data_IF_355045126377
#
_entry.id   IF_355045126377
#
_cell.length_a   1.000
_cell.length_b   1.000
_cell.length_c   1.000
_cell.angle_alpha   90.00
_cell.angle_beta   90.00
_cell.angle_gamma   90.00
#
_symmetry.space_group_name_H-M   'P 1'
#
loop_
_entity.id
_entity.type
_entity.pdbx_description
1 polymer ?
#
# COMPACT_ATOMS: atom_id res chain seq x y z
N UNK A 1 -3.90 21.41 -1.19
CA UNK A 1 -3.22 20.20 -1.06
C UNK A 1 -1.81 21.13 -1.54
N UNK A 2 -0.27 20.99 -1.17
CA UNK A 2 0.55 21.42 -2.17
C UNK A 2 0.37 20.73 -3.99
N UNK A 3 0.93 21.11 -4.67
CA UNK A 3 0.57 20.96 -6.01
C UNK A 3 1.24 19.59 -6.04
N UNK A 4 2.64 19.68 -5.78
CA UNK A 4 2.99 18.43 -6.21
C UNK A 4 2.92 17.39 -5.36
N UNK A 5 2.59 17.19 -4.04
CA UNK A 5 1.82 16.08 -3.11
C UNK A 5 0.80 15.16 -4.33
N UNK A 6 -0.03 15.97 -4.87
CA UNK A 6 -0.97 15.72 -5.21
C UNK A 6 -1.13 15.28 -6.88
N UNK A 7 0.47 15.37 -7.48
CA UNK A 7 1.30 15.14 -8.68
C UNK A 7 1.94 13.56 -8.28
N UNK A 8 2.39 13.65 -7.08
CA UNK A 8 2.81 12.47 -6.89
C UNK A 8 2.04 10.90 -6.32
N UNK A 9 0.54 11.63 -5.76
CA UNK A 9 -0.34 10.68 -5.22
C UNK A 9 -0.89 10.12 -6.94
N UNK A 10 -1.14 11.20 -7.93
CA UNK A 10 -1.78 10.24 -8.97
C UNK A 10 -0.55 9.06 -9.56
N UNK A 11 0.51 9.45 -9.69
CA UNK A 11 1.56 8.64 -10.00
C UNK A 11 1.83 7.37 -9.45
N UNK A 12 1.27 7.65 -8.19
CA UNK A 12 0.95 6.61 -7.29
C UNK A 12 0.09 5.36 -7.87
N UNK A 13 -0.99 5.97 -7.61
CA UNK A 13 -2.42 5.93 -8.32
C UNK A 13 -2.54 5.11 -9.68
N UNK A 14 -1.70 5.49 -10.58
CA UNK A 14 -1.09 4.73 -11.65
C UNK A 14 -0.27 3.49 -11.51
N UNK A 15 0.84 3.74 -10.67
CA UNK A 15 1.52 2.57 -10.71
C UNK A 15 0.74 1.49 -9.72
N UNK A 16 0.07 1.90 -8.48
CA UNK A 16 -1.19 0.63 -8.07
C UNK A 16 -1.92 0.01 -8.87
N UNK A 17 -2.29 0.91 -10.08
CA UNK A 17 -3.13 0.23 -10.91
C UNK A 17 -2.72 -0.97 -11.62
N UNK A 18 -1.27 -0.42 -11.99
CA UNK A 18 -0.53 -1.64 -12.91
C UNK A 18 -0.20 -2.64 -12.36
N UNK A 19 0.25 -2.77 -10.49
CA UNK A 19 0.67 -3.82 -10.45
C UNK A 19 -0.23 -5.12 -10.37
N UNK A 20 -1.22 -4.57 -9.87
CA UNK A 20 -1.89 -5.99 -9.17
C UNK A 20 -2.15 -6.93 -10.71
N UNK A 21 -2.35 -6.38 -11.66
CA UNK A 21 -2.23 -7.15 -13.04
C UNK A 21 -0.95 -8.60 -13.04
N UNK A 22 0.49 -7.55 -12.79
CA UNK A 22 1.66 -8.53 -12.74
C UNK A 22 1.39 -9.80 -11.30
N UNK A 23 0.95 -8.68 -10.11
CA UNK A 23 0.93 -10.08 -9.24
C UNK A 23 0.10 -11.05 -8.89
N UNK A 24 -1.30 -10.45 -9.86
CA UNK A 24 -2.42 -11.57 -10.61
C UNK A 24 -1.76 -12.88 -11.76
N UNK A 25 -0.77 -12.39 -12.21
CA UNK A 25 -0.63 -13.06 -13.11
C UNK A 25 0.11 -14.20 -12.39
N UNK A 26 1.57 -13.67 -11.69
CA UNK A 26 2.64 -14.19 -10.62
C UNK A 26 1.74 -15.21 -9.68
N UNK A 27 0.67 -14.90 -9.04
CA UNK A 27 0.36 -15.42 -8.10
C UNK A 27 -0.27 -16.62 -8.52
N UNK A 28 -1.44 -16.52 -9.62
CA UNK A 28 -2.08 -17.34 -10.17
C UNK A 28 -1.50 -18.82 -10.84
N UNK A 29 0.06 -18.78 -11.60
CA UNK A 29 1.17 -19.58 -11.51
C UNK A 29 1.11 -20.45 -10.42
N UNK A 30 0.61 -20.26 -9.60
CA UNK A 30 0.21 -21.93 -8.19
C UNK A 30 1.01 -21.53 -7.01
N UNK A 31 1.80 -20.85 -7.39
CA UNK A 31 2.58 -20.27 -5.90
C UNK A 31 1.68 -19.89 -4.46
N UNK A 32 2.51 -19.87 -3.37
CA UNK A 32 1.50 -19.99 -2.31
C UNK A 32 1.39 -17.99 -1.66
N UNK A 33 0.56 -17.66 -1.44
CA UNK A 33 0.67 -16.01 -1.26
C UNK A 33 1.95 -15.82 -0.71
N UNK A 34 2.13 -16.51 0.75
CA UNK A 34 3.34 -15.79 1.25
C UNK A 34 4.52 -15.99 0.42
N UNK A 35 4.68 -16.99 -0.26
CA UNK A 35 5.94 -16.84 -1.24
C UNK A 35 5.65 -15.54 -2.19
N UNK A 36 4.70 -15.32 -2.50
CA UNK A 36 4.76 -14.36 -3.41
C UNK A 36 4.78 -12.71 -2.44
N UNK A 37 4.68 -12.70 -1.40
CA UNK A 37 5.42 -11.62 -0.57
C UNK A 37 6.66 -11.36 -0.45
N UNK A 38 7.09 -12.83 0.22
CA UNK A 38 8.84 -12.49 0.38
C UNK A 38 9.60 -12.14 -0.94
N UNK A 39 8.68 -12.94 -2.50
CA UNK A 39 10.09 -12.91 -3.64
C UNK A 39 9.51 -11.11 -3.82
N UNK A 40 8.36 -10.46 -4.03
CA UNK A 40 8.42 -9.00 -4.02
C UNK A 40 9.38 -8.45 -3.23
N UNK A 41 8.97 -8.35 -1.95
CA UNK A 41 10.11 -7.85 -1.07
C UNK A 41 11.35 -7.97 -1.04
N UNK A 42 11.77 -9.19 -0.88
CA UNK A 42 13.20 -9.01 -1.65
C UNK A 42 13.87 -8.19 -2.96
N UNK A 43 13.07 -8.19 -3.96
CA UNK A 43 13.06 -7.89 -4.81
C UNK A 43 13.13 -6.29 -4.82
N UNK A 44 12.48 -5.56 -4.00
CA UNK A 44 11.79 -4.40 -3.84
C UNK A 44 13.06 -3.71 -2.86
N UNK A 45 13.51 -4.87 -1.47
CA UNK A 45 14.48 -4.60 -0.61
C UNK A 45 16.23 -4.26 -1.70
N UNK A 46 16.49 -5.26 -2.34
CA UNK A 46 17.46 -5.38 -3.39
C UNK A 46 17.49 -3.55 -4.16
N UNK A 47 16.35 -3.31 -4.89
CA UNK A 47 16.39 -2.21 -5.42
C UNK A 47 16.70 -1.12 -5.08
N UNK A 48 16.74 -0.92 -3.45
CA UNK A 48 16.25 -0.03 -2.55
C UNK A 48 18.02 -0.09 -1.95
N UNK A 49 18.62 -0.58 -1.61
CA UNK A 49 19.26 -1.49 -1.31
C UNK A 49 20.66 -0.60 -2.40
N UNK A 50 20.59 -1.07 -3.75
CA UNK A 50 21.23 -0.70 -4.47
C UNK A 50 21.43 0.45 -4.86
N UNK A 51 19.89 1.47 -4.99
CA UNK A 51 19.95 2.78 -5.36
C UNK A 51 20.82 3.78 -3.86
N UNK A 52 20.75 3.11 -2.53
CA UNK A 52 21.29 3.95 -1.44
C UNK A 52 22.69 3.70 -1.84
N UNK A 53 23.17 2.72 -2.56
CA UNK A 53 24.86 2.77 -2.86
C UNK A 53 25.46 3.44 -3.71
N UNK A 54 24.20 3.50 -4.91
CA UNK A 54 24.87 4.03 -5.93
C UNK A 54 24.42 5.68 -5.65
N UNK A 55 23.92 6.60 -4.96
CA UNK A 55 23.70 7.56 -4.66
C UNK A 55 25.19 8.20 -4.02
N UNK A 56 25.59 6.87 -3.40
CA UNK A 56 26.66 7.18 -1.97
C UNK A 56 26.36 7.80 -0.41
N UNK A 57 24.92 7.22 -0.40
CA UNK A 57 24.07 7.85 0.65
C UNK A 57 23.98 6.45 2.02
N UNK A 58 25.04 5.67 1.86
CA UNK A 58 24.65 4.80 2.85
C UNK A 58 25.05 4.94 4.34
N UNK A 59 25.93 5.91 4.40
CA UNK A 59 25.87 6.43 5.85
C UNK A 59 24.69 7.24 6.55
N UNK A 60 23.46 7.51 5.92
CA UNK A 60 22.21 7.60 6.02
C UNK A 60 21.38 7.18 7.22
N UNK A 61 21.65 5.60 6.26
CA UNK A 61 20.76 4.22 7.39
C UNK A 61 20.84 4.65 9.11
N UNK A 62 22.39 4.26 8.71
CA UNK A 62 22.84 4.77 10.72
C UNK A 62 22.35 6.48 11.33
N UNK A 63 22.16 7.33 10.68
CA UNK A 63 21.41 8.37 11.22
C UNK A 63 19.96 8.37 11.60
N UNK A 64 18.91 7.16 11.01
CA UNK A 64 17.39 6.76 11.39
C UNK A 64 17.58 6.78 12.59
N UNK A 65 16.56 7.31 13.85
CA UNK A 65 16.37 7.04 14.92
C UNK A 65 15.20 6.22 14.69
N UNK A 66 15.67 5.30 15.99
CA UNK A 66 14.85 4.06 16.70
C UNK A 66 13.67 4.21 16.60
N UNK A 67 12.78 5.23 16.54
CA UNK A 67 11.52 5.82 16.93
C UNK A 67 11.00 5.47 15.67
N UNK A 68 11.34 6.19 15.02
CA UNK A 68 11.01 6.39 13.27
C UNK A 68 10.80 4.69 12.51
N UNK A 69 12.11 4.17 12.56
CA UNK A 69 12.46 3.09 12.55
C UNK A 69 11.10 1.84 12.53
N UNK A 70 11.00 1.96 13.97
CA UNK A 70 9.78 1.12 14.88
C UNK A 70 8.35 1.26 14.40
N UNK A 71 8.40 2.55 13.40
CA UNK A 71 6.97 3.36 13.33
C UNK A 71 6.85 2.36 11.50
N UNK A 72 7.95 2.46 10.90
CA UNK A 72 8.54 2.14 9.55
C UNK A 72 8.14 0.59 9.70
N UNK A 73 8.61 -0.31 10.52
CA UNK A 73 8.71 -1.48 10.53
C UNK A 73 7.87 -2.36 11.30
N UNK A 74 6.54 -1.54 12.22
CA UNK A 74 5.28 -1.99 12.11
C UNK A 74 4.72 -1.70 10.97
N UNK A 75 4.49 -0.44 10.57
CA UNK A 75 4.01 -0.30 8.96
C UNK A 75 4.29 -1.11 7.71
N UNK A 76 5.23 -0.96 7.61
CA UNK A 76 5.81 -2.44 6.65
C UNK A 76 5.39 -4.19 7.36
N UNK A 77 4.68 -4.47 8.34
CA UNK A 77 4.39 -5.40 8.87
C UNK A 77 3.04 -5.77 8.15
N UNK A 78 2.23 -4.73 8.44
CA UNK A 78 1.08 -4.37 8.31
C UNK A 78 0.61 -4.31 6.80
N UNK A 79 1.64 -3.26 5.74
CA UNK A 79 0.96 -3.52 4.85
C UNK A 79 1.76 -4.17 3.95
N UNK A 80 3.48 -4.26 4.17
CA UNK A 80 4.03 -5.08 2.84
C UNK A 80 3.95 -6.70 3.46
N UNK A 81 3.52 -7.20 4.66
CA UNK A 81 3.27 -8.41 5.07
C UNK A 81 2.29 -9.17 4.95
N UNK A 82 1.14 -8.66 5.90
CA UNK A 82 0.07 -8.90 6.68
C UNK A 82 -1.17 -8.31 5.26
N UNK A 83 -0.99 -6.95 5.39
CA UNK A 83 -1.64 -6.80 4.16
C UNK A 83 -1.76 -7.32 2.68
N UNK A 84 -0.28 -7.43 2.55
CA UNK A 84 0.14 -8.06 0.97
C UNK A 84 -0.39 -9.68 1.08
N UNK A 85 -0.19 -10.35 2.40
CA UNK A 85 -0.49 -11.85 2.39
C UNK A 85 -2.00 -12.14 1.98
N UNK A 86 -2.72 -10.57 2.48
CA UNK A 86 -4.07 -11.29 2.53
C UNK A 86 -4.78 -11.09 1.02
N UNK A 87 -3.98 -9.98 0.66
CA UNK A 87 -4.92 -9.49 -0.75
C UNK A 87 -4.22 -10.58 -2.10
N UNK A 88 -3.04 -11.26 -1.83
CA UNK A 88 -2.76 -11.89 -2.79
C UNK A 88 -3.50 -13.26 -2.31
N UNK A 89 -3.93 -13.65 -1.44
CA UNK A 89 -4.49 -14.44 -1.02
C UNK A 89 -6.20 -14.16 -1.84
N UNK A 90 -6.16 -13.00 -1.61
CA UNK A 90 -7.19 -12.67 -2.22
C UNK A 90 -7.64 -12.87 -4.01
N UNK A 91 -6.42 -11.81 -4.23
CA UNK A 91 -6.26 -11.89 -5.66
C UNK A 91 -5.92 -13.82 -6.21
N UNK A 92 -5.73 -14.28 -5.65
CA UNK A 92 -5.54 -15.44 -6.11
C UNK A 92 -6.63 -16.34 -6.36
N UNK A 93 -7.97 -16.13 -5.69
CA UNK A 93 -9.06 -17.11 -6.05
C UNK A 93 -9.57 -15.78 -6.35
N UNK A 94 -9.98 -14.30 -6.87
CA UNK A 94 -10.82 -13.55 -6.88
C UNK A 94 -10.75 -12.86 -8.26
N UNK A 95 -11.12 -12.29 -8.56
CA UNK A 95 -10.60 -10.99 -10.11
C UNK A 95 -10.28 -10.10 -9.78
N UNK A 96 -9.67 -9.41 -10.19
CA UNK A 96 -8.73 -8.31 -9.86
C UNK A 96 -9.37 -7.05 -10.29
N UNK A 97 -10.18 -6.98 -11.23
CA UNK A 97 -11.31 -6.32 -10.90
C UNK A 97 -12.58 -5.32 -10.01
N UNK A 98 -12.54 -7.10 -9.23
CA UNK A 98 -13.36 -6.73 -7.91
C UNK A 98 -12.23 -6.98 -6.65
N UNK A 99 -11.20 -6.89 -6.70
CA UNK A 99 -10.38 -7.36 -5.58
C UNK A 99 -9.79 -6.23 -5.27
N UNK A 100 -9.37 -5.67 -6.36
CA UNK A 100 -8.41 -4.43 -6.27
C UNK A 100 -9.15 -2.85 -5.79
N UNK A 101 -10.25 -2.55 -6.66
CA UNK A 101 -11.27 -1.35 -5.17
C UNK A 101 -11.67 -1.85 -4.58
N UNK A 102 -11.77 -3.21 -3.72
CA UNK A 102 -12.38 -3.27 -2.13
C UNK A 102 -10.93 -3.08 -1.77
N UNK A 103 -9.98 -3.73 -1.89
CA UNK A 103 -8.75 -3.32 -1.08
C UNK A 103 -8.41 -1.73 -1.06
N UNK A 104 -8.96 -1.29 -2.19
CA UNK A 104 -8.25 0.45 -1.86
C UNK A 104 -9.71 1.57 -1.14
N UNK A 105 -10.19 0.32 -0.35
CA UNK A 105 -11.32 1.06 0.56
C UNK A 105 -10.56 1.61 1.71
N UNK A 106 -9.23 1.32 1.58
CA UNK A 106 -8.72 1.11 3.19
C UNK A 106 -8.42 2.78 3.81
N UNK A 107 -8.49 4.15 2.86
CA UNK A 107 -9.06 5.43 3.30
C UNK A 107 -10.09 5.65 4.51
N UNK A 108 -11.15 4.72 4.40
CA UNK A 108 -11.94 5.10 5.70
C UNK A 108 -11.45 4.95 6.81
N UNK A 109 -10.38 3.29 7.05
CA UNK A 109 -9.96 2.58 7.96
C UNK A 109 -8.60 4.22 8.17
N UNK A 110 -8.52 4.37 7.11
CA UNK A 110 -7.10 5.71 7.76
C UNK A 110 -7.48 7.05 8.18
N UNK A 111 -8.62 7.51 7.77
CA UNK A 111 -9.64 8.32 8.37
C UNK A 111 -10.30 8.19 9.74
N UNK A 112 -10.62 7.10 10.36
CA UNK A 112 -11.02 6.68 11.79
C UNK A 112 -9.82 6.83 12.27
N UNK A 113 -8.60 5.88 11.83
CA UNK A 113 -7.08 5.49 12.45
C UNK A 113 -6.31 7.32 12.85
N UNK A 114 -6.49 8.59 11.63
CA UNK A 114 -5.96 9.61 11.62
C UNK A 114 -6.61 10.68 12.66
N UNK A 115 -8.26 10.46 12.45
CA UNK A 115 -8.96 11.13 14.11
C UNK A 115 -8.61 10.75 15.17
N UNK A 116 -8.02 9.30 15.62
CA UNK A 116 -8.11 8.75 16.69
C UNK A 116 -6.83 9.43 17.26
N UNK A 117 -5.50 8.79 16.04
CA UNK A 117 -4.05 8.90 16.41
C UNK A 117 -3.51 10.63 16.29
N UNK A 118 -3.61 11.43 15.62
CA UNK A 118 -3.72 12.58 14.87
C UNK A 118 -4.31 13.71 15.35
N UNK A 119 -5.70 13.38 15.80
CA UNK A 119 -6.52 14.18 15.78
C UNK A 119 -7.24 15.34 15.01
N UNK A 120 -7.22 14.68 14.06
CA UNK A 120 -7.00 15.55 12.50
C UNK A 120 -8.89 15.89 12.30
N UNK A 121 -8.96 17.58 12.00
CA UNK A 121 -10.35 17.52 11.76
C UNK A 121 -10.66 16.65 10.63
N UNK A 122 -12.20 15.88 11.40
CA UNK A 122 -13.08 15.40 10.58
C UNK A 122 -13.86 16.11 9.90
N UNK A 123 -14.15 16.29 8.77
CA UNK A 123 -14.87 17.41 7.85
C UNK A 123 -16.07 16.78 7.26
N UNK A 124 -17.28 17.10 6.80
CA UNK A 124 -18.22 16.67 6.17
C UNK A 124 -17.90 16.02 4.79
N UNK A 125 -17.38 16.88 4.18
CA UNK A 125 -16.74 16.70 2.95
C UNK A 125 -15.48 15.36 2.60
N UNK A 126 -14.95 15.30 3.45
CA UNK A 126 -14.28 13.89 3.53
C UNK A 126 -15.02 12.57 4.15
N UNK A 127 -15.99 12.93 5.21
CA UNK A 127 -17.14 11.80 5.49
C UNK A 127 -17.82 11.33 3.85
N UNK A 128 -18.20 12.56 3.26
CA UNK A 128 -19.28 12.26 2.03
C UNK A 128 -18.37 11.50 0.96
N UNK A 129 -17.05 11.87 0.46
CA UNK A 129 -15.79 11.18 0.32
C UNK A 129 -15.83 9.97 -0.14
N UNK A 130 -15.58 9.84 1.13
CA UNK A 130 -15.58 8.28 1.50
C UNK A 130 -16.67 7.25 1.61
N UNK A 131 -17.73 7.99 1.88
CA UNK A 131 -19.46 7.08 1.62
C UNK A 131 -18.95 7.00 0.18
N UNK A 132 -18.37 7.86 -0.83
CA UNK A 132 -18.39 7.63 -2.17
C UNK A 132 -17.72 6.83 -2.58
N UNK A 133 -16.51 6.11 -2.33
CA UNK A 133 -15.80 5.14 -2.25
C UNK A 133 -16.21 4.14 -1.92
N UNK A 134 -16.59 4.22 -0.84
CA UNK A 134 -17.63 2.67 0.06
C UNK A 134 -18.71 2.37 -1.20
N UNK A 135 -20.00 3.26 -1.52
CA UNK A 135 -20.47 3.38 -2.33
C UNK A 135 -20.26 2.42 -3.89
N UNK A 136 -19.11 3.30 -4.33
CA UNK A 136 -18.68 2.51 -5.60
C UNK A 136 -17.88 1.28 -5.58
N UNK A 137 -17.48 0.89 -4.37
CA UNK A 137 -17.15 -0.64 -4.21
C UNK A 137 -17.97 -1.40 -4.03
N UNK A 138 -19.35 -1.19 -3.10
CA UNK A 138 -20.40 -2.11 -3.09
C UNK A 138 -20.98 -2.60 -4.38
N UNK A 139 -20.90 -1.16 -5.69
CA UNK A 139 -21.89 -1.61 -7.09
C UNK A 139 -20.57 -2.31 -7.81
N UNK A 140 -19.57 -2.70 -7.68
CA UNK A 140 -18.77 -3.38 -8.06
C UNK A 140 -19.11 -5.08 -7.54
N UNK A 141 -19.87 -5.15 -6.68
CA UNK A 141 -20.20 -6.47 -5.98
C UNK A 141 -21.35 -7.13 -7.04
#
# INVERSE_FOLDING_TARGET
MQSTAFIFAIITALLWGIAPVFEKIGISGGIAPYLGVVIRSISVAFIGLAGLLLMGRSVELSSVDLRSAAFLVVGGLFAGFFGEYTYYSALKTGEASLVVPVAAAYPLVTLIISVLIFHEAFTLSKAAGILMVIGGVILLR
#
